data_IF_630739202522
#
_entry.id   IF_630739202522
#
_cell.length_a   1.000
_cell.length_b   1.000
_cell.length_c   1.000
_cell.angle_alpha   90.00
_cell.angle_beta   90.00
_cell.angle_gamma   90.00
#
_symmetry.space_group_name_H-M   'P 1'
#
loop_
_entity.id
_entity.type
_entity.pdbx_description
1 polymer ?
#
# COMPACT_ATOMS: atom_id res chain seq x y z
N UNK A 1 -16.93 20.57 -23.78
CA UNK A 1 -16.05 20.36 -22.51
C UNK A 1 -14.88 20.50 -22.31
N UNK A 2 -13.79 21.37 -21.02
CA UNK A 2 -12.33 21.48 -21.45
C UNK A 2 -12.14 19.91 -20.17
N UNK A 3 -11.64 19.11 -20.89
CA UNK A 3 -10.96 17.86 -20.37
C UNK A 3 -10.16 18.87 -19.05
N UNK A 4 -10.02 18.76 -18.37
CA UNK A 4 -9.04 18.95 -17.11
C UNK A 4 -7.68 18.28 -17.44
N UNK A 5 -6.61 18.78 -17.83
CA UNK A 5 -5.52 18.13 -18.11
C UNK A 5 -4.96 16.94 -17.27
N UNK A 6 -4.94 15.78 -17.72
CA UNK A 6 -4.44 14.95 -16.97
C UNK A 6 -3.42 15.18 -15.63
N UNK A 7 -3.80 14.78 -14.32
CA UNK A 7 -3.31 15.13 -12.64
C UNK A 7 -1.50 14.56 -12.87
N UNK A 8 -0.90 15.34 -13.16
CA UNK A 8 0.90 14.50 -12.49
C UNK A 8 0.73 13.90 -11.50
N UNK A 9 2.25 13.12 -11.86
CA UNK A 9 2.53 12.32 -11.20
C UNK A 9 2.89 12.74 -9.49
N UNK A 10 3.45 13.72 -9.13
CA UNK A 10 3.51 14.73 -7.82
C UNK A 10 2.16 14.73 -7.15
N UNK A 11 1.32 15.38 -8.09
CA UNK A 11 -0.14 15.68 -7.86
C UNK A 11 -0.78 14.56 -7.24
N UNK A 12 -0.76 13.46 -8.16
CA UNK A 12 -1.39 12.25 -7.32
C UNK A 12 -0.46 10.89 -6.53
N UNK A 13 0.60 11.55 -5.99
CA UNK A 13 1.34 11.24 -4.90
C UNK A 13 0.74 12.02 -3.76
N UNK A 14 1.16 13.03 -4.33
CA UNK A 14 0.21 14.34 -2.36
C UNK A 14 -1.12 14.23 -2.41
N UNK A 15 -2.14 13.44 -3.51
CA UNK A 15 -3.18 12.85 -2.89
C UNK A 15 -3.46 11.74 -2.45
N UNK A 16 -2.80 10.81 -3.03
CA UNK A 16 -2.70 9.56 -2.27
C UNK A 16 -2.15 9.71 -1.00
N UNK A 17 -1.19 10.45 -0.63
CA UNK A 17 -0.55 10.76 0.40
C UNK A 17 -1.25 11.34 2.06
N UNK A 18 -2.02 12.15 1.07
CA UNK A 18 -3.77 12.64 1.74
C UNK A 18 -4.65 11.91 2.42
N UNK A 19 -4.82 10.76 1.47
CA UNK A 19 -5.93 9.78 1.72
C UNK A 19 -5.33 9.33 3.26
N UNK A 20 -4.03 8.73 3.14
CA UNK A 20 -3.83 8.20 3.46
C UNK A 20 -3.26 8.43 5.13
N UNK A 21 -3.08 9.72 5.43
CA UNK A 21 -3.09 10.60 6.35
C UNK A 21 -4.71 9.80 7.43
N UNK A 22 -5.71 9.71 6.71
CA UNK A 22 -6.79 9.13 7.46
C UNK A 22 -6.81 7.82 8.14
N UNK A 23 -6.01 7.14 7.59
CA UNK A 23 -6.14 5.86 8.35
C UNK A 23 -5.06 5.19 9.22
N UNK A 24 -5.30 4.28 10.27
CA UNK A 24 -4.19 4.30 11.39
C UNK A 24 -3.63 3.05 10.98
N UNK A 25 -2.71 2.45 12.00
CA UNK A 25 -2.39 0.77 11.84
C UNK A 25 -3.52 0.13 12.25
N UNK A 26 -3.11 -1.04 11.12
CA UNK A 26 -4.09 -2.00 11.08
C UNK A 26 -5.32 -2.02 10.25
N UNK A 27 -5.26 -0.88 9.46
CA UNK A 27 -6.34 -0.48 8.38
C UNK A 27 -5.59 -0.46 6.89
N UNK A 28 -4.59 -1.42 6.83
CA UNK A 28 -4.12 -1.33 5.52
C UNK A 28 -5.36 -1.78 4.38
N UNK A 29 -6.43 -2.50 4.25
CA UNK A 29 -7.70 -3.31 4.13
C UNK A 29 -8.20 -1.68 3.05
N UNK A 30 -8.37 -1.01 4.28
CA UNK A 30 -9.48 0.37 4.27
C UNK A 30 -8.98 1.38 3.45
N UNK A 31 -7.07 1.66 3.96
CA UNK A 31 -6.44 2.52 3.28
C UNK A 31 -6.25 2.14 1.66
N UNK A 32 -6.34 0.79 1.29
CA UNK A 32 -6.42 0.18 0.06
C UNK A 32 -7.39 0.64 -0.80
N UNK A 33 -8.12 0.39 -0.35
CA UNK A 33 -9.92 0.75 -1.02
C UNK A 33 -10.21 2.17 -1.25
N UNK A 34 -9.70 3.29 -0.26
CA UNK A 34 -9.83 4.02 -0.50
C UNK A 34 -9.10 4.66 -1.73
N UNK A 35 -7.50 4.64 -1.72
CA UNK A 35 -6.88 4.93 -2.51
C UNK A 35 -7.04 4.29 -3.76
N UNK A 36 -7.71 3.14 -4.13
CA UNK A 36 -8.26 2.55 -5.16
C UNK A 36 -9.07 3.08 -6.10
N UNK A 37 -10.22 3.52 -5.50
CA UNK A 37 -11.34 4.12 -5.47
C UNK A 37 -11.21 5.69 -5.53
N UNK A 38 -10.23 6.16 -5.09
CA UNK A 38 -9.96 7.76 -5.70
C UNK A 38 -9.25 7.52 -7.04
N UNK A 39 -8.03 6.88 -7.03
CA UNK A 39 -7.83 6.63 -8.70
C UNK A 39 -8.43 6.45 -9.53
N UNK A 40 -9.72 5.57 -9.42
CA UNK A 40 -10.61 5.26 -10.36
C UNK A 40 -11.63 6.33 -10.90
N UNK A 41 -11.82 6.99 -9.68
CA UNK A 41 -12.65 8.08 -9.54
C UNK A 41 -12.05 9.48 -10.45
N UNK A 42 -10.78 8.97 -11.08
CA UNK A 42 -9.74 10.14 -11.58
C UNK A 42 -8.92 9.46 -13.05
N UNK A 43 -10.05 8.06 -13.55
CA UNK A 43 -9.19 7.51 -14.34
C UNK A 43 -7.92 7.37 -14.44
N UNK A 44 -7.31 6.54 -13.09
CA UNK A 44 -5.77 6.55 -12.66
C UNK A 44 -5.90 5.22 -12.78
N UNK A 45 -5.13 4.34 -13.93
CA UNK A 45 -4.74 3.14 -13.80
C UNK A 45 -4.10 2.67 -12.02
N UNK A 46 -4.09 1.31 -11.42
CA UNK A 46 -3.20 0.75 -10.69
C UNK A 46 -3.35 -0.15 -10.31
N UNK A 47 -2.59 -0.72 -9.38
CA UNK A 47 -2.38 -2.34 -9.24
C UNK A 47 -2.83 -2.40 -7.42
N UNK A 48 -3.58 -3.04 -7.35
CA UNK A 48 -3.73 -3.74 -6.00
C UNK A 48 -3.17 -4.84 -5.90
N UNK A 49 -1.96 -4.77 -4.88
CA UNK A 49 -1.26 -5.78 -4.25
C UNK A 49 -1.57 -6.32 -3.17
N UNK A 50 -1.68 -7.69 -2.68
CA UNK A 50 -1.41 -8.55 -1.43
C UNK A 50 0.03 -8.82 -1.27
N UNK A 51 0.30 -8.28 0.24
CA UNK A 51 1.46 -9.28 1.14
C UNK A 51 0.72 -10.11 1.66
N UNK A 52 1.41 -11.66 1.45
CA UNK A 52 0.35 -12.14 2.72
C UNK A 52 2.11 -13.43 2.99
N UNK A 53 2.28 -13.25 4.65
CA UNK A 53 3.29 -14.62 4.85
C UNK A 53 2.78 -15.70 4.58
N UNK A 54 4.37 -16.45 4.30
CA UNK A 54 4.28 -18.13 3.99
C UNK A 54 4.60 -18.78 5.12
N UNK A 55 3.38 -19.57 5.76
CA UNK A 55 3.92 -20.48 7.11
C UNK A 55 3.17 -20.55 8.01
N UNK A 56 3.55 -20.83 9.47
CA UNK A 56 2.48 -20.09 10.38
C UNK A 56 2.60 -18.81 11.11
N UNK A 57 1.81 -18.10 11.26
CA UNK A 57 2.24 -16.25 11.80
C UNK A 57 0.93 -15.90 11.40
N UNK A 58 0.86 -14.86 12.05
CA UNK A 58 -0.31 -14.24 11.90
C UNK A 58 -0.32 -12.56 11.54
N UNK A 59 1.74 -12.14 11.79
CA UNK A 59 1.53 -10.95 12.44
C UNK A 59 3.25 -10.95 11.38
N UNK A 60 3.04 -9.44 10.89
CA UNK A 60 3.66 -8.55 10.13
C UNK A 60 4.52 -7.46 10.98
N UNK A 61 5.47 -7.29 10.52
CA UNK A 61 6.38 -5.51 10.92
C UNK A 61 6.58 -5.12 9.90
N UNK A 62 7.36 -4.26 10.06
CA UNK A 62 7.72 -3.11 8.93
C UNK A 62 9.05 -2.36 9.69
N UNK A 63 10.28 -2.11 8.67
CA UNK A 63 11.62 -1.25 8.95
C UNK A 63 10.96 0.40 9.34
N UNK A 64 9.94 1.05 8.75
CA UNK A 64 9.80 2.32 9.00
C UNK A 64 8.66 2.31 9.77
N UNK A 65 7.94 1.62 10.62
CA UNK A 65 7.06 1.26 11.30
C UNK A 65 7.66 1.00 12.45
N UNK A 66 7.88 1.96 13.50
CA UNK A 66 8.15 1.49 15.38
C UNK A 66 9.55 0.84 15.17
N UNK A 67 10.39 0.47 14.04
CA UNK A 67 11.77 -0.14 14.51
C UNK A 67 11.36 -1.93 14.51
N UNK A 68 10.37 -2.31 13.64
CA UNK A 68 9.92 -3.31 13.83
C UNK A 68 9.58 -4.19 15.45
N UNK A 69 9.07 -3.34 15.72
CA UNK A 69 8.80 -3.49 17.63
C UNK A 69 6.92 -3.91 16.97
N UNK A 70 6.32 -3.22 16.45
CA UNK A 70 5.04 -3.27 16.37
C UNK A 70 4.41 -4.04 15.41
N UNK A 71 3.04 -4.81 15.46
CA UNK A 71 2.85 -5.74 14.44
C UNK A 71 1.96 -4.71 13.56
N UNK A 72 2.13 -4.78 12.59
CA UNK A 72 1.19 -4.28 11.46
C UNK A 72 -0.14 -4.81 10.91
N UNK A 73 0.11 -6.11 11.46
CA UNK A 73 -1.74 -6.70 11.10
C UNK A 73 -1.35 -7.78 11.62
N UNK A 74 -2.88 -8.39 12.06
CA UNK A 74 -3.05 -9.39 12.99
C UNK A 74 -3.72 -11.00 12.57
N UNK A 75 -3.68 -10.87 10.76
CA UNK A 75 -4.00 -11.76 9.97
C UNK A 75 -2.72 -12.45 8.73
N UNK A 76 -2.10 -11.53 9.31
CA UNK A 76 -0.51 -12.04 8.27
C UNK A 76 -0.87 -11.73 6.88
N UNK A 77 -1.45 -10.48 6.47
CA UNK A 77 -2.12 -9.86 4.94
C UNK A 77 -1.59 -8.38 5.23
N UNK A 78 -0.88 -7.68 4.49
CA UNK A 78 -1.23 -6.50 4.29
C UNK A 78 -1.56 -6.21 3.00
N UNK A 79 -1.83 -4.94 2.29
CA UNK A 79 -1.82 -4.64 1.66
C UNK A 79 -1.57 -2.85 0.86
N UNK A 80 -1.42 -2.92 -0.69
CA UNK A 80 -0.65 -1.83 -1.13
C UNK A 80 -1.43 -1.52 -2.59
N UNK A 81 -1.02 -0.79 -2.93
CA UNK A 81 -1.29 0.02 -3.95
C UNK A 81 -0.22 0.61 -5.01
N UNK A 82 -0.32 0.13 -6.49
CA UNK A 82 0.66 0.35 -6.61
C UNK A 82 0.03 1.36 -7.50
N UNK A 83 0.75 3.08 -8.14
CA UNK A 83 0.24 3.93 -8.83
C UNK A 83 1.64 4.67 -9.46
N UNK A 84 1.88 4.56 -10.50
CA UNK A 84 3.18 5.34 -11.37
C UNK A 84 4.58 4.83 -10.88
N UNK A 85 4.16 3.74 -10.79
CA UNK A 85 6.09 2.91 -10.22
C UNK A 85 5.94 3.13 -8.38
N UNK A 86 5.37 3.89 -7.54
CA UNK A 86 5.01 3.55 -6.43
C UNK A 86 4.15 2.70 -5.84
N UNK A 87 4.48 2.26 -4.86
CA UNK A 87 3.55 1.64 -3.57
C UNK A 87 2.80 2.24 -2.34
N UNK A 88 2.01 2.47 -2.40
CA UNK A 88 1.59 3.29 -0.92
C UNK A 88 0.65 2.40 -0.20
N UNK A 89 0.74 2.32 0.99
CA UNK A 89 -0.24 1.85 1.85
C UNK A 89 -0.36 2.23 3.32
N UNK A 90 -0.93 2.27 4.29
CA UNK A 90 -1.32 3.13 5.45
C UNK A 90 0.03 3.61 6.40
N UNK A 91 1.31 2.93 6.10
CA UNK A 91 2.47 3.81 6.73
C UNK A 91 3.10 4.51 5.85
N UNK A 92 3.26 5.15 4.99
CA UNK A 92 4.16 5.97 4.24
C UNK A 92 2.86 6.70 3.37
N UNK A 93 3.33 8.43 3.60
CA UNK A 93 2.59 9.41 2.71
C UNK A 93 3.34 9.47 1.14
N UNK A 94 4.53 8.64 1.27
CA UNK A 94 5.59 9.61 -0.01
C UNK A 94 5.72 7.78 -1.28
N UNK A 95 4.93 7.09 -0.83
CA UNK A 95 5.24 5.93 -1.59
C UNK A 95 6.80 5.60 -1.67
N UNK A 96 6.87 3.97 -1.75
CA UNK A 96 7.92 3.25 -2.16
C UNK A 96 8.16 2.24 -3.36
N UNK A 97 8.93 2.49 -3.93
CA UNK A 97 8.99 1.53 -5.12
C UNK A 97 8.98 0.08 -4.47
N UNK A 98 8.48 -0.64 -5.41
CA UNK A 98 7.74 -2.17 -5.10
C UNK A 98 8.56 -3.05 -4.94
N UNK A 99 10.15 -2.95 -4.62
CA UNK A 99 11.25 -3.79 -4.35
C UNK A 99 11.33 -3.05 -2.83
N UNK A 100 11.62 -2.17 -2.65
CA UNK A 100 11.75 -1.36 -1.45
C UNK A 100 10.64 -1.48 -0.34
N UNK A 101 9.58 -1.42 -1.08
CA UNK A 101 8.41 -2.26 -0.29
C UNK A 101 7.96 -3.48 0.33
N UNK A 102 8.47 -4.62 -0.32
CA UNK A 102 8.75 -6.01 -0.52
C UNK A 102 10.11 -6.13 0.69
N UNK A 103 10.86 -5.48 0.72
CA UNK A 103 11.99 -5.34 1.47
C UNK A 103 11.78 -4.89 2.47
N UNK A 104 10.92 -3.90 3.31
CA UNK A 104 10.21 -3.40 4.29
C UNK A 104 10.15 -4.00 5.09
N UNK A 105 9.51 -5.59 4.99
CA UNK A 105 8.45 -6.04 5.83
C UNK A 105 9.58 -7.27 6.83
N UNK A 106 8.97 -7.58 7.46
CA UNK A 106 9.64 -9.27 8.14
C UNK A 106 8.05 -9.49 8.85
N UNK A 107 8.88 -11.12 9.02
CA UNK A 107 7.37 -11.84 9.57
C UNK A 107 8.60 -13.46 10.38
N UNK A 108 7.88 -13.84 11.05
CA UNK A 108 9.05 -14.94 11.59
C UNK A 108 9.14 -15.89 10.89
N UNK A 109 8.67 -16.31 9.82
CA UNK A 109 8.78 -16.85 8.36
C UNK A 109 9.85 -16.79 7.96
N UNK A 110 9.90 -15.40 7.50
CA UNK A 110 11.08 -14.80 7.06
C UNK A 110 10.65 -14.64 5.51
N UNK A 111 9.08 -15.19 4.94
CA UNK A 111 9.27 -15.23 3.99
C UNK A 111 7.29 -15.09 3.54
N UNK A 112 7.44 -14.21 2.23
CA UNK A 112 6.23 -13.87 2.16
C UNK A 112 5.78 -14.37 0.54
N UNK A 113 4.70 -14.05 0.16
CA UNK A 113 3.96 -14.15 -1.02
C UNK A 113 3.29 -12.86 -1.54
N UNK A 114 3.90 -12.38 -2.96
CA UNK A 114 3.16 -11.12 -3.14
C UNK A 114 2.29 -11.22 -4.47
N UNK A 115 1.14 -10.82 -4.26
CA UNK A 115 0.02 -11.08 -5.60
C UNK A 115 -0.43 -9.86 -5.98
N UNK A 116 -0.49 -10.03 -7.38
CA UNK A 116 -1.41 -8.98 -7.88
C UNK A 116 -2.91 -8.87 -7.41
N UNK A 117 -3.77 -8.59 -7.08
CA UNK A 117 -5.29 -8.61 -6.83
C UNK A 117 -6.29 -8.30 -7.95
N UNK A 118 -5.52 -6.80 -8.30
CA UNK A 118 -6.69 -6.44 -9.40
C UNK A 118 -5.31 -5.53 -9.93
N UNK A 119 -5.72 -5.67 -11.37
CA UNK A 119 -5.82 -4.01 -12.25
C UNK A 119 -6.47 -3.19 -12.71
N UNK A 120 -6.73 -1.98 -12.39
CA UNK A 120 -7.78 -1.54 -12.90
C UNK A 120 -7.07 -0.13 -13.37
#
# INVERSE_FOLDING_TARGET
MPSNPPLSDEEIYQQVGNIIQEFKLLECAECAEAIKQWLKDNGINGIHLQLKLIGKGNFIVSQRWDEWRTPITQNGTHYGIEVRNKVFDNLSTTGLSRNEWMEDFDCPSGQFSVEVIEIF
#
